data_IF_080857803581
#
_entry.id   IF_080857803581
#
_cell.length_a   1.000
_cell.length_b   1.000
_cell.length_c   1.000
_cell.angle_alpha   90.00
_cell.angle_beta   90.00
_cell.angle_gamma   90.00
#
_symmetry.space_group_name_H-M   'P 1'
#
loop_
_entity.id
_entity.type
_entity.pdbx_description
1 polymer ?
#
# COMPACT_ATOMS: atom_id res chain seq x y z
N UNK A 1 -27.00 18.40 -27.63
CA UNK A 1 -26.41 18.66 -27.01
C UNK A 1 -26.30 17.39 -25.89
N UNK A 2 -27.17 17.01 -25.44
CA UNK A 2 -27.51 16.01 -23.95
C UNK A 2 -26.94 14.67 -24.83
N UNK A 3 -27.16 14.39 -25.76
CA UNK A 3 -27.18 12.92 -26.45
C UNK A 3 -25.51 12.50 -26.56
N UNK A 4 -25.18 13.57 -27.06
CA UNK A 4 -23.26 13.62 -26.79
C UNK A 4 -22.76 13.84 -25.27
N UNK A 5 -23.15 14.27 -24.54
CA UNK A 5 -22.31 14.43 -23.00
C UNK A 5 -22.57 13.22 -22.57
N UNK A 6 -24.23 12.47 -22.45
CA UNK A 6 -24.35 10.97 -22.05
C UNK A 6 -24.02 9.81 -22.60
N UNK A 7 -23.32 9.99 -23.93
CA UNK A 7 -22.81 8.91 -24.86
C UNK A 7 -22.21 7.91 -24.38
N UNK A 8 -21.16 8.42 -22.93
CA UNK A 8 -20.23 7.53 -22.57
C UNK A 8 -20.40 7.26 -20.35
N UNK A 9 -21.93 8.17 -20.55
CA UNK A 9 -22.15 7.82 -18.72
C UNK A 9 -23.18 6.15 -18.60
N UNK A 10 -22.01 5.66 -17.82
CA UNK A 10 -23.64 4.42 -17.70
C UNK A 10 -23.42 4.95 -15.61
N UNK A 11 -25.04 4.54 -16.03
CA UNK A 11 -25.46 4.53 -14.28
C UNK A 11 -24.89 3.92 -13.45
N UNK A 12 -24.57 3.79 -12.62
CA UNK A 12 -23.94 3.15 -11.71
C UNK A 12 -24.77 2.88 -10.31
N UNK A 13 -25.18 2.17 -10.62
CA UNK A 13 -25.98 1.14 -9.53
C UNK A 13 -25.69 0.14 -8.86
N UNK A 14 -25.96 -0.11 -7.02
CA UNK A 14 -25.64 -0.97 -6.33
C UNK A 14 -26.46 -1.32 -5.56
N UNK A 15 -26.20 -2.63 -5.38
CA UNK A 15 -27.28 -3.59 -4.22
C UNK A 15 -26.58 -3.55 -2.67
N UNK A 16 -27.34 -3.83 -2.13
CA UNK A 16 -27.52 -3.92 -0.22
C UNK A 16 -26.48 -6.03 -0.29
N UNK A 17 -25.46 -5.14 0.35
CA UNK A 17 -24.40 -6.70 0.28
C UNK A 17 -22.90 -6.29 -0.69
N UNK A 18 -23.55 -5.93 -1.72
CA UNK A 18 -21.96 -5.73 -2.35
C UNK A 18 -21.10 -5.02 -2.03
N UNK A 19 -19.76 -5.48 -2.38
CA UNK A 19 -18.35 -5.18 -1.85
C UNK A 19 -17.70 -4.21 -2.80
N UNK A 20 -17.71 -2.91 -1.84
CA UNK A 20 -17.13 -1.67 -2.49
C UNK A 20 -15.91 -1.08 -1.94
N UNK A 21 -15.00 -0.43 -2.16
CA UNK A 21 -13.96 0.08 -2.64
C UNK A 21 -14.04 1.47 -2.65
N UNK A 22 -13.77 2.04 -1.03
CA UNK A 22 -13.96 3.43 -0.53
C UNK A 22 -12.43 4.36 -0.98
N UNK A 23 -13.28 5.01 -2.14
CA UNK A 23 -11.87 6.62 -2.51
C UNK A 23 -11.38 7.40 -1.15
N UNK A 24 -10.46 7.51 -0.29
CA UNK A 24 -10.35 8.19 0.39
C UNK A 24 -8.83 9.52 0.37
N UNK A 25 -9.54 10.34 0.59
CA UNK A 25 -9.12 11.73 0.60
C UNK A 25 -7.49 11.46 1.15
N UNK A 26 -6.06 12.35 0.76
CA UNK A 26 -5.18 12.36 1.36
C UNK A 26 -4.80 12.91 2.86
N UNK A 27 -5.98 13.46 3.36
CA UNK A 27 -6.30 14.32 4.86
C UNK A 27 -6.81 12.57 5.30
N UNK A 28 -7.67 11.96 5.39
CA UNK A 28 -8.31 10.46 5.99
C UNK A 28 -7.07 9.47 5.96
N UNK A 29 -6.09 9.53 4.77
CA UNK A 29 -5.20 8.72 4.99
C UNK A 29 -4.00 8.82 6.27
N UNK A 30 -4.04 9.94 6.34
CA UNK A 30 -3.04 10.47 7.39
C UNK A 30 -3.64 10.49 8.81
N UNK A 31 -4.75 10.12 8.74
CA UNK A 31 -5.38 9.98 9.93
C UNK A 31 -5.44 8.73 10.74
N UNK A 32 -5.48 7.66 9.12
CA UNK A 32 -6.14 6.09 9.44
C UNK A 32 -4.50 5.58 9.56
N UNK A 33 -3.28 6.05 8.49
CA UNK A 33 -2.12 5.44 8.38
C UNK A 33 -1.35 6.25 9.34
N UNK A 34 -0.66 5.83 10.57
CA UNK A 34 -0.20 6.85 11.50
C UNK A 34 1.78 6.77 10.84
N UNK A 35 1.74 5.45 10.41
CA UNK A 35 3.35 5.35 9.65
C UNK A 35 3.28 6.22 8.27
N UNK A 36 4.97 6.09 8.39
CA UNK A 36 5.87 6.99 7.92
C UNK A 36 5.78 6.37 6.45
N UNK A 37 4.54 6.31 5.41
CA UNK A 37 4.65 5.60 4.00
C UNK A 37 4.77 6.89 3.27
N UNK A 38 5.37 6.36 2.40
CA UNK A 38 5.63 7.88 1.64
C UNK A 38 4.80 8.68 0.61
N UNK A 39 4.40 9.59 0.68
CA UNK A 39 2.55 10.26 0.02
C UNK A 39 2.67 9.71 -1.27
N UNK A 40 3.50 9.36 -2.14
CA UNK A 40 3.54 8.60 -3.94
C UNK A 40 3.28 7.27 -3.73
N UNK A 41 3.16 6.02 -2.17
CA UNK A 41 2.74 5.17 -2.42
C UNK A 41 1.54 4.99 -1.53
N UNK A 42 0.62 5.83 -1.11
CA UNK A 42 -0.79 6.00 -0.69
C UNK A 42 -1.63 5.35 -1.46
N UNK A 43 -1.97 4.09 -1.08
CA UNK A 43 -3.63 3.50 -1.72
C UNK A 43 -4.64 4.37 -1.91
N UNK A 44 -5.05 4.16 -3.08
CA UNK A 44 -5.82 5.57 -3.85
C UNK A 44 -7.26 5.53 -3.15
N UNK A 45 -8.00 3.85 -2.82
CA UNK A 45 -8.98 3.06 -2.46
C UNK A 45 -8.70 2.16 -1.11
N UNK A 46 -9.55 2.36 -0.07
CA UNK A 46 -9.43 1.34 1.22
C UNK A 46 -10.40 0.29 0.75
N UNK A 47 -10.07 -1.03 1.22
CA UNK A 47 -10.94 -1.74 1.58
C UNK A 47 -12.14 -2.62 0.99
N UNK A 48 -12.11 -3.66 0.92
CA UNK A 48 -13.64 -3.93 0.23
C UNK A 48 -14.70 -3.14 1.51
N UNK A 49 -15.89 -3.08 1.69
CA UNK A 49 -16.48 -2.35 2.35
C UNK A 49 -18.07 -2.96 1.94
N UNK A 50 -19.11 -3.75 2.50
CA UNK A 50 -20.07 -3.91 2.47
C UNK A 50 -21.03 -3.10 2.02
N UNK A 51 -21.82 -2.92 1.29
CA UNK A 51 -23.22 -1.81 1.07
C UNK A 51 -24.29 -2.33 2.13
N UNK A 52 -24.49 -1.79 3.48
CA UNK A 52 -25.79 -1.77 4.14
C UNK A 52 -26.95 -1.30 3.90
N UNK A 53 -26.79 -0.34 3.12
CA UNK A 53 -28.21 0.16 2.89
C UNK A 53 -28.11 1.39 1.42
N UNK A 54 -28.55 1.34 0.43
CA UNK A 54 -28.98 2.64 -0.12
C UNK A 54 -29.92 3.84 0.35
N UNK A 55 -29.25 4.93 0.44
CA UNK A 55 -30.11 6.17 1.35
C UNK A 55 -30.23 6.65 -0.05
N UNK A 56 -30.32 7.12 -1.18
CA UNK A 56 -30.78 7.48 -2.58
C UNK A 56 -30.73 6.87 -3.37
N UNK A 57 -30.81 7.83 -4.44
CA UNK A 57 -30.09 7.43 -5.87
C UNK A 57 -28.73 7.36 -6.25
N UNK A 58 -28.26 8.36 -5.37
CA UNK A 58 -26.63 8.26 -5.41
C UNK A 58 -25.81 8.08 -4.00
N UNK A 59 -26.47 8.46 -3.07
CA UNK A 59 -25.91 7.83 -2.05
C UNK A 59 -26.12 6.35 -0.96
N UNK A 60 -25.13 5.84 -0.44
CA UNK A 60 -25.00 4.68 -0.02
C UNK A 60 -24.52 4.47 1.33
N UNK A 61 -24.78 4.11 2.35
CA UNK A 61 -24.13 3.35 3.31
C UNK A 61 -23.47 1.71 3.46
N UNK A 62 -22.25 2.14 3.60
CA UNK A 62 -20.96 1.27 3.94
C UNK A 62 -21.06 0.76 5.45
N UNK A 63 -20.89 -0.33 5.62
CA UNK A 63 -20.28 -0.92 6.94
C UNK A 63 -18.68 -0.49 6.94
N UNK A 64 -18.48 0.02 7.91
CA UNK A 64 -17.25 0.70 7.56
C UNK A 64 -16.28 0.04 9.41
N UNK A 65 -15.38 -0.38 9.68
CA UNK A 65 -14.24 -0.52 10.74
C UNK A 65 -14.14 0.65 11.46
N UNK A 66 -14.10 0.48 12.92
CA UNK A 66 -13.88 1.43 14.10
C UNK A 66 -12.74 2.26 13.56
N UNK A 67 -12.01 1.76 13.09
CA UNK A 67 -10.36 2.72 12.59
C UNK A 67 -10.72 3.58 11.26
N UNK A 68 -11.85 4.10 10.80
CA UNK A 68 -12.59 4.75 10.04
C UNK A 68 -13.62 5.39 10.83
N UNK A 69 -13.25 6.65 11.55
CA UNK A 69 -13.66 7.46 12.58
C UNK A 69 -14.65 8.79 11.38
N UNK A 70 -15.03 8.52 10.40
CA UNK A 70 -15.48 9.11 9.38
C UNK A 70 -17.08 8.61 9.06
N UNK A 71 -17.82 9.22 8.54
CA UNK A 71 -19.58 8.97 8.18
C UNK A 71 -19.51 7.88 7.65
N UNK A 72 -20.34 6.85 7.62
CA UNK A 72 -20.46 5.90 6.32
C UNK A 72 -21.52 5.80 5.81
N UNK A 73 -21.69 7.06 5.51
CA UNK A 73 -22.53 7.02 4.04
C UNK A 73 -21.44 7.95 2.66
N UNK A 74 -21.70 7.63 1.69
CA UNK A 74 -21.10 7.90 0.74
C UNK A 74 -21.66 8.08 -0.42
N UNK A 75 -21.44 9.30 -0.95
CA UNK A 75 -21.73 9.33 -2.92
C UNK A 75 -21.06 8.35 -3.84
N UNK A 76 -21.86 7.79 -4.74
CA UNK A 76 -21.52 6.90 -6.09
C UNK A 76 -19.69 7.16 -6.50
N UNK A 77 -19.74 8.42 -6.63
CA UNK A 77 -18.52 8.67 -7.14
C UNK A 77 -16.89 8.59 -6.38
N UNK A 78 -17.43 8.09 -5.15
CA UNK A 78 -16.18 8.01 -4.34
C UNK A 78 -16.33 6.17 -4.29
N UNK A 79 -17.14 5.63 -4.51
CA UNK A 79 -17.28 3.96 -4.32
C UNK A 79 -16.71 3.71 -5.92
N UNK A 80 -16.09 2.65 -5.67
CA UNK A 80 -15.96 1.46 -6.82
C UNK A 80 -16.23 0.01 -6.32
N UNK A 81 -17.05 -0.47 -7.73
CA UNK A 81 -17.04 -2.09 -7.17
C UNK A 81 -15.78 -2.88 -7.05
N UNK A 82 -15.68 -3.50 -5.97
CA UNK A 82 -14.97 -4.76 -5.79
C UNK A 82 -14.99 -6.26 -6.21
N UNK A 83 -14.37 -6.46 -7.76
CA UNK A 83 -14.34 -8.01 -7.81
C UNK A 83 -13.36 -8.69 -7.42
N UNK A 84 -14.23 -10.07 -6.35
CA UNK A 84 -13.31 -11.24 -5.55
C UNK A 84 -13.02 -11.90 -6.85
N UNK A 85 -11.93 -12.26 -7.49
CA UNK A 85 -11.27 -12.88 -8.71
C UNK A 85 -10.69 -13.60 -7.63
N UNK A 86 -12.10 -14.62 -7.87
CA UNK A 86 -11.82 -16.06 -6.99
C UNK A 86 -10.88 -17.21 -7.47
N UNK A 87 -10.08 -16.97 -8.45
CA UNK A 87 -9.25 -17.69 -8.96
C UNK A 87 -7.93 -17.73 -9.20
N UNK A 88 -7.71 -16.61 -8.43
CA UNK A 88 -6.01 -16.51 -7.72
C UNK A 88 -5.63 -16.01 -6.58
N UNK A 89 -5.72 -16.28 -5.48
CA UNK A 89 -5.32 -16.34 -4.17
C UNK A 89 -3.73 -15.94 -4.36
N UNK A 90 -2.93 -16.57 -5.39
CA UNK A 90 -1.19 -16.18 -5.73
C UNK A 90 -1.03 -14.83 -6.17
N UNK A 91 -1.69 -13.88 -6.72
CA UNK A 91 -1.38 -13.13 -7.02
C UNK A 91 -0.52 -12.14 -6.21
N UNK A 92 -0.66 -12.03 -5.02
CA UNK A 92 -0.56 -11.27 -4.03
C UNK A 92 1.20 -11.28 -3.77
N UNK A 93 1.86 -12.92 -3.76
CA UNK A 93 2.79 -13.06 -3.55
C UNK A 93 3.88 -12.57 -4.73
N UNK A 94 3.82 -11.34 -4.73
CA UNK A 94 5.43 -11.42 -5.84
C UNK A 94 6.21 -12.23 -5.32
N UNK A 95 6.86 -13.44 -6.71
CA UNK A 95 7.64 -14.17 -7.00
C UNK A 95 8.90 -13.50 -6.66
N UNK A 96 9.04 -12.15 -6.13
CA UNK A 96 10.58 -11.57 -5.98
C UNK A 96 11.44 -12.54 -5.57
N UNK A 97 12.37 -12.72 -6.57
CA UNK A 97 13.53 -14.07 -6.17
C UNK A 97 14.35 -13.29 -4.97
N UNK A 98 14.38 -13.71 -4.13
CA UNK A 98 14.76 -13.87 -2.82
C UNK A 98 15.99 -12.94 -3.23
N UNK A 99 16.25 -11.96 -1.97
CA UNK A 99 17.81 -11.21 -1.92
C UNK A 99 18.59 -12.00 -2.28
N UNK A 100 19.63 -12.05 -3.24
CA UNK A 100 21.65 -13.11 -3.31
C UNK A 100 22.04 -12.64 -1.60
N UNK A 101 21.69 -12.29 -0.79
CA UNK A 101 23.21 -12.12 0.31
C UNK A 101 24.28 -13.01 0.02
N UNK A 102 24.91 -12.67 -0.51
CA UNK A 102 26.63 -13.26 -0.36
C UNK A 102 26.40 -13.18 0.90
N UNK A 103 26.63 -14.03 1.47
CA UNK A 103 27.13 -14.47 2.71
C UNK A 103 28.42 -14.55 2.68
N UNK A 104 29.30 -13.35 3.17
CA UNK A 104 30.72 -13.00 3.12
C UNK A 104 30.43 -13.57 4.43
N UNK A 105 30.88 -14.86 5.23
CA UNK A 105 31.25 -15.00 5.99
C UNK A 105 32.38 -14.25 6.73
N UNK A 106 31.90 -13.61 7.87
CA UNK A 106 33.14 -12.96 8.62
C UNK A 106 33.83 -14.43 8.81
N UNK A 107 35.19 -14.27 8.39
CA UNK A 107 36.16 -14.92 8.69
C UNK A 107 35.97 -14.88 10.33
N UNK A 108 36.07 -16.49 10.77
CA UNK A 108 36.16 -16.65 12.60
C UNK A 108 37.39 -16.12 12.73
N UNK A 109 37.08 -15.32 13.46
CA UNK A 109 38.46 -14.32 14.00
C UNK A 109 39.35 -14.88 15.08
N UNK A 110 40.26 -15.62 15.06
CA UNK A 110 40.97 -16.21 16.21
C UNK A 110 41.60 -15.13 17.21
N UNK A 111 42.27 -14.60 16.37
CA UNK A 111 43.10 -13.32 16.58
C UNK A 111 43.19 -12.50 16.05
N UNK A 112 43.23 -10.69 16.35
CA UNK A 112 43.75 -9.55 15.30
C UNK A 112 45.49 -9.86 15.83
N UNK A 113 46.06 -10.15 14.88
CA UNK A 113 47.82 -9.27 14.69
C UNK A 113 48.14 -8.51 15.02
N UNK A 114 47.68 -7.18 13.81
CA UNK A 114 47.95 -6.14 14.14
C UNK A 114 46.73 -5.18 13.42
N UNK A 115 47.33 -3.82 13.14
CA UNK A 115 46.35 -3.13 12.35
C UNK A 115 47.12 -2.02 11.43
N UNK A 116 46.86 -1.78 10.42
CA UNK A 116 47.34 -1.46 9.73
C UNK A 116 46.37 0.40 8.54
N UNK A 117 46.78 1.27 8.83
CA UNK A 117 46.07 2.56 8.13
C UNK A 117 46.05 2.66 7.03
N UNK A 118 45.56 3.02 6.28
CA UNK A 118 45.55 3.50 4.26
C UNK A 118 44.83 4.60 3.81
N UNK A 119 45.41 5.13 3.25
CA UNK A 119 45.00 6.40 2.97
C UNK A 119 45.35 7.33 3.40
N UNK A 120 45.28 8.65 2.71
CA UNK A 120 46.04 10.02 3.03
C UNK A 120 45.09 11.01 3.40
N UNK A 121 43.48 10.63 2.64
CA UNK A 121 42.57 12.23 2.98
C UNK A 121 41.41 11.01 4.05
N UNK A 122 40.71 12.02 4.71
CA UNK A 122 39.53 11.55 5.27
C UNK A 122 38.46 11.00 4.82
N UNK A 123 38.05 11.00 3.25
CA UNK A 123 37.06 9.97 2.37
C UNK A 123 37.97 9.13 2.25
N UNK A 124 39.14 8.51 1.95
CA UNK A 124 39.57 7.18 1.66
C UNK A 124 40.52 6.57 3.00
N UNK A 125 40.37 7.16 3.98
CA UNK A 125 41.24 6.23 4.95
C UNK A 125 40.37 5.23 5.63
N UNK A 126 40.98 4.08 5.40
CA UNK A 126 40.58 2.56 6.10
C UNK A 126 41.50 1.65 6.88
N UNK A 127 41.26 1.19 7.54
CA UNK A 127 42.21 0.20 8.32
C UNK A 127 41.76 -0.96 8.68
N UNK A 128 42.86 -1.29 8.05
CA UNK A 128 42.82 -3.33 7.78
C UNK A 128 43.86 -4.32 8.42
N UNK A 129 42.35 -4.58 9.16
CA UNK A 129 43.24 -5.68 10.37
C UNK A 129 43.95 -7.45 9.81
N UNK A 130 45.16 -7.45 9.87
CA UNK A 130 45.44 -9.26 10.11
C UNK A 130 44.56 -9.78 10.78
N UNK A 131 43.74 -10.81 10.39
CA UNK A 131 43.27 -11.81 11.14
C UNK A 131 44.25 -13.13 11.15
N UNK A 132 44.19 -14.02 11.84
CA UNK A 132 44.98 -15.52 11.83
C UNK A 132 43.88 -16.15 11.90
#
# INVERSE_FOLDING_TARGET
MKKYADSGRQPLEFNVGDKMLLKLTPHIWKKINSKMVHRGLVPKYDGPFEVMKQMGQVAYQLRLPERLKIHPTFHVSFLKPFNEDLAETGRQQAKRAPPIIRKQYDKEVERILNHKTMGQSKKNRRTEFPIQ
#
